data_IF_639290039766
#
_entry.id   IF_639290039766
#
_cell.length_a   1.000
_cell.length_b   1.000
_cell.length_c   1.000
_cell.angle_alpha   90.00
_cell.angle_beta   90.00
_cell.angle_gamma   90.00
#
_symmetry.space_group_name_H-M   'P 1'
#
loop_
_entity.id
_entity.type
_entity.pdbx_description
1 polymer ?
#
# COMPACT_ATOMS: atom_id res chain seq x y z
N UNK A 1 25.37 -3.26 1.67
CA UNK A 1 24.15 -3.29 0.78
C UNK A 1 23.11 -3.26 1.77
N UNK A 2 21.88 -2.50 2.36
CA UNK A 2 21.25 -2.88 3.18
C UNK A 2 19.95 -3.48 2.22
N UNK A 3 19.11 -4.25 2.34
CA UNK A 3 18.01 -5.00 2.32
C UNK A 3 16.23 -5.04 2.58
N UNK A 4 15.59 -4.29 2.32
CA UNK A 4 14.25 -4.29 2.91
C UNK A 4 13.43 -5.18 1.93
N UNK A 5 12.44 -5.85 2.56
CA UNK A 5 11.30 -6.63 1.68
C UNK A 5 9.94 -6.22 2.58
N UNK A 6 8.94 -5.76 1.20
CA UNK A 6 7.48 -5.07 1.50
C UNK A 6 6.61 -6.56 0.68
N UNK A 7 5.61 -6.80 1.44
CA UNK A 7 4.56 -7.42 1.14
C UNK A 7 3.09 -7.14 0.90
N UNK A 8 2.98 -7.23 0.08
CA UNK A 8 1.82 -6.07 -0.35
C UNK A 8 0.47 -7.16 -0.98
N UNK A 9 -1.18 -6.64 -0.74
CA UNK A 9 -2.33 -7.39 -0.98
C UNK A 9 -2.00 -7.45 -2.66
N UNK A 10 -1.89 -6.45 -3.34
CA UNK A 10 -2.08 -6.47 -4.49
C UNK A 10 -1.23 -4.94 -5.71
N UNK A 11 -1.69 -4.86 -6.76
CA UNK A 11 -0.88 -4.05 -7.91
C UNK A 11 -0.87 -2.55 -7.20
N UNK A 12 -2.61 -2.01 -6.33
CA UNK A 12 -2.20 -0.77 -5.92
C UNK A 12 -1.19 -0.20 -5.20
N UNK A 13 -1.02 -1.27 -3.95
CA UNK A 13 0.18 -1.03 -2.79
C UNK A 13 1.77 -1.57 -3.66
N UNK A 14 1.70 -2.21 -4.46
CA UNK A 14 3.08 -2.55 -4.90
C UNK A 14 3.13 -1.25 -6.28
N UNK A 15 2.39 -0.59 -6.87
CA UNK A 15 2.85 0.15 -7.48
C UNK A 15 2.72 1.80 -6.44
N UNK A 16 2.62 1.95 -5.40
CA UNK A 16 2.68 2.98 -4.66
C UNK A 16 3.61 2.90 -4.09
N UNK A 17 3.96 1.59 -3.14
CA UNK A 17 5.34 1.57 -2.25
C UNK A 17 6.58 1.35 -3.36
N UNK A 18 6.73 1.17 -4.89
CA UNK A 18 7.64 1.23 -5.82
C UNK A 18 7.71 3.12 -5.69
N UNK A 19 6.80 3.55 -6.16
CA UNK A 19 6.92 5.02 -6.80
C UNK A 19 7.40 6.22 -5.29
N UNK A 20 7.21 5.35 -4.08
CA UNK A 20 7.47 6.09 -2.40
C UNK A 20 8.75 6.06 -2.24
N UNK A 21 9.17 4.56 -2.72
CA UNK A 21 10.66 4.32 -2.50
C UNK A 21 11.48 4.98 -2.94
N UNK A 22 11.18 5.44 -4.24
CA UNK A 22 11.86 6.23 -5.71
C UNK A 22 12.18 7.98 -5.25
N UNK A 23 10.77 8.06 -4.81
CA UNK A 23 10.50 9.85 -4.25
C UNK A 23 11.08 9.82 -3.12
N UNK A 24 11.51 9.05 -2.11
CA UNK A 24 11.86 9.09 -0.92
C UNK A 24 13.25 8.82 -0.87
N UNK A 25 14.15 8.17 -1.47
CA UNK A 25 15.16 7.77 -1.41
C UNK A 25 15.97 8.81 -2.62
N UNK A 26 14.95 9.46 -3.44
CA UNK A 26 15.96 10.52 -3.96
C UNK A 26 16.87 10.12 -4.84
N UNK A 27 18.07 11.12 -4.34
CA UNK A 27 19.55 10.61 -5.16
C UNK A 27 20.13 9.45 -4.57
N UNK A 28 19.77 8.71 -3.00
CA UNK A 28 20.17 7.77 -2.97
C UNK A 28 20.26 6.20 -3.43
N UNK A 29 21.32 5.39 -4.08
CA UNK A 29 21.38 4.32 -4.36
C UNK A 29 20.78 2.93 -4.85
N UNK A 30 19.14 3.22 -4.60
CA UNK A 30 18.49 1.81 -4.60
C UNK A 30 17.87 1.05 -5.56
N UNK A 31 17.91 -0.24 -5.23
CA UNK A 31 17.38 -0.91 -6.46
C UNK A 31 16.50 -1.42 -5.90
N UNK A 32 15.09 -1.55 -6.63
CA UNK A 32 14.00 -1.89 -6.67
C UNK A 32 13.53 -3.49 -7.17
N UNK A 33 13.13 -4.09 -6.80
CA UNK A 33 12.55 -5.40 -7.68
C UNK A 33 11.30 -5.40 -6.96
N UNK A 34 10.42 -5.82 -8.19
CA UNK A 34 9.01 -6.33 -8.09
C UNK A 34 8.28 -7.48 -7.82
N UNK A 35 7.97 -8.76 -7.31
CA UNK A 35 7.83 -9.53 -7.67
C UNK A 35 6.31 -10.10 -7.41
N UNK A 36 5.82 -10.63 -8.45
CA UNK A 36 4.30 -11.29 -8.04
C UNK A 36 4.08 -13.05 -8.52
N UNK A 37 2.98 -13.35 -8.73
CA UNK A 37 2.81 -15.12 -8.68
C UNK A 37 2.34 -14.83 -10.11
N UNK A 38 2.44 -15.51 -10.81
CA UNK A 38 1.89 -15.86 -12.38
C UNK A 38 1.23 -17.16 -12.36
N UNK A 39 0.31 -16.92 -13.69
CA UNK A 39 -0.03 -18.81 -13.25
C UNK A 39 -1.19 -18.93 -12.82
N UNK A 40 -2.49 -17.75 -13.19
CA UNK A 40 -3.95 -18.22 -12.40
C UNK A 40 -4.39 -19.67 -13.15
N UNK A 41 -4.63 -20.51 -12.07
CA UNK A 41 -4.94 -21.77 -12.19
C UNK A 41 -4.26 -22.35 -12.56
N UNK A 42 -2.76 -22.56 -12.60
CA UNK A 42 -2.44 -23.90 -13.03
C UNK A 42 -1.81 -24.37 -11.03
N UNK A 43 -1.39 -25.34 -11.27
CA UNK A 43 -0.89 -26.24 -9.67
C UNK A 43 0.22 -25.39 -9.30
N UNK A 44 1.54 -25.47 -10.25
CA UNK A 44 2.23 -24.58 -9.80
C UNK A 44 2.49 -22.65 -10.05
N UNK A 45 2.25 -21.78 -9.08
CA UNK A 45 2.40 -20.12 -9.44
C UNK A 45 3.96 -20.60 -9.59
N UNK A 46 4.20 -19.16 -10.41
CA UNK A 46 5.67 -18.80 -11.10
C UNK A 46 5.86 -17.72 -10.37
N UNK A 47 6.49 -17.35 -9.88
CA UNK A 47 7.16 -15.84 -9.23
C UNK A 47 7.96 -15.12 -10.38
N UNK A 48 7.67 -13.99 -10.53
CA UNK A 48 8.21 -13.39 -12.20
C UNK A 48 8.89 -11.97 -11.93
N UNK A 49 10.04 -11.66 -11.40
CA UNK A 49 10.56 -10.48 -10.76
C UNK A 49 10.75 -9.71 -12.11
N UNK A 50 10.28 -8.38 -11.41
CA UNK A 50 10.26 -7.23 -12.44
C UNK A 50 11.23 -6.14 -11.84
N UNK A 51 12.93 -5.74 -12.20
CA UNK A 51 13.41 -4.60 -11.83
C UNK A 51 13.00 -3.37 -12.22
N UNK A 52 12.56 -2.92 -11.56
CA UNK A 52 12.27 -0.85 -11.82
C UNK A 52 13.19 -0.04 -11.58
N UNK A 53 13.65 -0.34 -10.35
CA UNK A 53 15.24 0.48 -10.39
C UNK A 53 16.62 -0.14 -9.98
N UNK A 54 17.53 0.48 -10.86
CA UNK A 54 18.87 -0.45 -10.92
C UNK A 54 20.10 0.05 -11.32
N UNK A 55 20.52 1.20 -10.21
CA UNK A 55 21.26 1.48 -10.72
C UNK A 55 22.72 1.04 -10.87
N UNK A 56 24.17 1.46 -10.84
CA UNK A 56 25.26 0.70 -11.24
C UNK A 56 25.78 0.18 -9.34
N UNK A 57 25.42 0.77 -8.20
CA UNK A 57 26.61 0.92 -7.42
C UNK A 57 25.36 0.49 -5.88
N UNK A 58 24.17 -0.08 -6.06
CA UNK A 58 23.02 0.04 -5.24
C UNK A 58 23.57 0.07 -3.92
N UNK A 59 23.43 0.86 -2.87
CA UNK A 59 23.60 1.14 -1.24
C UNK A 59 22.42 0.57 -0.59
N UNK A 60 21.27 0.27 -1.77
CA UNK A 60 19.84 -0.27 -0.82
C UNK A 60 19.15 -1.29 -1.42
N UNK A 61 18.62 -1.92 -1.38
CA UNK A 61 17.99 -3.39 -2.07
C UNK A 61 16.38 -3.26 -1.58
N UNK A 62 15.55 -2.82 -2.39
CA UNK A 62 14.12 -3.35 -2.15
C UNK A 62 13.44 -4.36 -2.65
N UNK A 63 12.40 -5.13 -2.34
CA UNK A 63 12.01 -6.45 -2.62
C UNK A 63 10.16 -6.18 -2.16
N UNK A 64 9.62 -6.05 -3.12
CA UNK A 64 8.39 -5.96 -3.29
C UNK A 64 7.44 -6.75 -3.90
N UNK A 65 6.40 -7.52 -3.11
CA UNK A 65 5.97 -9.03 -3.61
C UNK A 65 4.54 -8.61 -3.34
N UNK A 66 3.83 -8.76 -4.13
CA UNK A 66 2.37 -8.82 -4.43
C UNK A 66 1.70 -9.91 -4.22
N UNK A 67 1.09 -10.43 -3.29
CA UNK A 67 0.73 -11.13 -2.76
C UNK A 67 -0.55 -11.90 -3.29
N UNK A 68 -1.20 -10.92 -4.35
CA UNK A 68 -2.96 -11.45 -4.38
C UNK A 68 -4.03 -11.43 -3.79
N UNK A 69 -3.99 -10.92 -2.70
CA UNK A 69 -5.23 -10.93 -1.89
C UNK A 69 -4.65 -10.63 -0.76
N UNK A 70 -5.86 -9.76 0.53
CA UNK A 70 -5.43 -9.89 1.42
C UNK A 70 -5.16 -11.09 2.62
N UNK A 71 -5.32 -11.78 2.56
CA UNK A 71 -5.54 -13.67 2.89
C UNK A 71 -4.00 -14.14 2.76
N UNK A 72 -2.98 -13.42 1.62
CA UNK A 72 -2.02 -13.86 1.33
C UNK A 72 -0.64 -13.26 1.67
N UNK A 73 -0.71 -11.86 2.41
CA UNK A 73 0.35 -11.26 3.33
C UNK A 73 1.18 -12.20 4.17
N UNK A 74 0.30 -11.94 5.62
CA UNK A 74 0.85 -12.54 6.87
C UNK A 74 1.32 -14.07 6.22
N UNK A 75 0.88 -14.81 5.74
CA UNK A 75 1.20 -16.84 4.93
C UNK A 75 2.45 -16.70 4.44
N UNK A 76 2.85 -15.49 3.28
CA UNK A 76 3.84 -15.50 2.76
C UNK A 76 4.87 -14.74 3.27
N UNK A 77 4.53 -14.04 4.38
CA UNK A 77 5.37 -13.15 5.28
C UNK A 77 6.01 -14.67 6.51
N UNK A 78 5.54 -15.11 7.14
CA UNK A 78 5.62 -16.49 7.46
C UNK A 78 6.29 -17.59 6.74
N UNK A 79 6.38 -17.42 5.52
CA UNK A 79 6.88 -18.78 4.82
C UNK A 79 8.35 -18.14 4.89
N UNK A 80 8.27 -16.76 3.86
CA UNK A 80 9.58 -15.97 3.81
C UNK A 80 11.04 -15.97 4.55
N UNK A 81 10.46 -15.15 5.71
CA UNK A 81 11.20 -14.44 6.62
C UNK A 81 12.33 -15.09 7.50
N UNK A 82 12.26 -16.28 7.39
CA UNK A 82 13.61 -16.70 7.91
C UNK A 82 15.31 -17.02 6.28
N UNK A 83 14.26 -17.31 5.14
CA UNK A 83 15.23 -17.32 3.96
C UNK A 83 15.53 -15.66 3.66
N UNK A 84 14.34 -14.73 3.81
CA UNK A 84 14.92 -13.80 3.67
C UNK A 84 16.28 -12.88 4.68
N UNK A 85 15.96 -12.94 6.08
CA UNK A 85 16.72 -12.35 6.84
C UNK A 85 18.14 -13.40 6.72
N UNK A 86 18.12 -14.77 6.42
CA UNK A 86 19.13 -15.51 6.04
C UNK A 86 20.43 -14.81 4.91
N UNK A 87 19.62 -14.22 3.95
CA UNK A 87 19.77 -13.36 3.04
C UNK A 87 20.21 -12.01 2.63
N UNK A 88 20.45 -11.55 4.35
CA UNK A 88 20.61 -10.12 4.72
C UNK A 88 19.42 -8.95 4.52
N UNK A 89 18.39 -9.82 4.32
CA UNK A 89 17.22 -8.68 4.83
C UNK A 89 17.11 -8.17 5.69
N UNK A 90 16.95 -6.54 6.71
CA UNK A 90 17.24 -5.99 7.68
C UNK A 90 15.72 -6.37 8.31
N UNK A 91 14.70 -6.02 7.34
CA UNK A 91 13.04 -6.45 7.78
C UNK A 91 12.42 -6.18 6.59
N UNK A 92 11.29 -7.31 7.50
CA UNK A 92 9.94 -7.35 5.91
C UNK A 92 8.34 -7.00 6.71
N UNK A 93 8.43 -5.89 6.04
CA UNK A 93 6.80 -5.70 5.87
C UNK A 93 5.97 -5.50 5.18
N UNK A 94 5.04 -5.86 5.89
CA UNK A 94 3.30 -6.26 5.51
C UNK A 94 2.63 -4.96 5.13
N UNK A 95 2.16 -4.62 3.88
CA UNK A 95 0.70 -3.79 4.13
C UNK A 95 -0.51 -4.51 3.54
N UNK A 96 -1.31 -4.15 4.57
CA UNK A 96 -2.66 -4.68 3.93
C UNK A 96 -3.20 -3.76 4.71
N UNK A 97 -4.89 -4.03 3.63
CA UNK A 97 -6.34 -2.93 3.72
C UNK A 97 -7.19 -3.70 5.21
N UNK A 98 -7.82 -2.25 5.95
CA UNK A 98 -8.50 -3.11 6.98
C UNK A 98 -9.99 -3.21 6.66
N UNK A 99 -10.34 -2.69 5.27
CA UNK A 99 -11.76 -3.36 4.83
C UNK A 99 -11.72 -4.49 4.03
N UNK A 100 -12.46 -5.33 4.36
CA UNK A 100 -14.11 -5.08 5.00
C UNK A 100 -13.98 -5.10 6.79
N UNK A 101 -13.07 -5.36 7.61
CA UNK A 101 -12.87 -5.31 8.49
C UNK A 101 -13.31 -3.69 9.15
N UNK A 102 -13.35 -3.85 10.55
CA UNK A 102 -13.62 -2.70 11.12
C UNK A 102 -13.04 -1.96 12.68
N UNK A 103 -12.73 -3.57 13.26
CA UNK A 103 -11.64 -3.34 14.55
C UNK A 103 -10.43 -3.26 14.00
N UNK A 104 -9.54 -2.73 14.25
CA UNK A 104 -8.44 -2.19 14.38
C UNK A 104 -7.52 -2.79 15.07
N UNK A 105 -8.11 -2.34 16.10
CA UNK A 105 -6.91 -3.27 17.20
C UNK A 105 -7.43 -4.56 17.57
N UNK A 106 -8.32 -5.43 17.48
CA UNK A 106 -8.24 -6.87 17.28
C UNK A 106 -7.72 -7.35 16.08
N UNK A 107 -7.74 -6.66 14.64
CA UNK A 107 -7.20 -7.19 13.75
C UNK A 107 -4.91 -6.99 13.21
N UNK A 108 -4.52 -5.99 14.51
CA UNK A 108 -3.37 -5.59 14.88
C UNK A 108 -2.99 -7.00 16.13
N UNK A 109 -4.13 -7.32 16.93
CA UNK A 109 -3.69 -8.15 17.36
C UNK A 109 -3.67 -9.39 16.84
N UNK A 110 -4.40 -10.04 16.13
CA UNK A 110 -4.57 -11.56 15.73
C UNK A 110 -3.18 -11.47 14.64
N UNK A 111 -2.92 -10.32 13.74
CA UNK A 111 -1.58 -10.55 13.18
C UNK A 111 0.06 -10.61 14.03
N UNK A 112 -0.23 -9.92 15.13
CA UNK A 112 0.87 -10.27 16.31
C UNK A 112 0.82 -11.07 16.44
N UNK A 113 0.18 -11.67 17.09
CA UNK A 113 -0.11 -12.65 18.35
C UNK A 113 -0.51 -14.16 17.49
N UNK A 114 -1.13 -14.10 15.96
CA UNK A 114 -1.78 -15.22 15.90
C UNK A 114 -3.00 -15.58 16.46
N UNK A 115 -4.15 -16.10 15.55
CA UNK A 115 -5.31 -16.38 16.07
C UNK A 115 -5.49 -17.93 17.00
N UNK A 116 -6.08 -17.61 18.08
CA UNK A 116 -7.06 -18.73 18.55
C UNK A 116 -8.00 -19.08 18.48
N UNK A 117 -8.26 -20.13 18.43
CA UNK A 117 -9.95 -20.93 18.30
C UNK A 117 -9.60 -22.19 19.19
N UNK A 118 -10.95 -22.38 20.36
CA UNK A 118 -10.71 -23.26 20.99
C UNK A 118 -9.72 -23.24 22.14
N UNK A 119 -8.79 -22.46 22.27
CA UNK A 119 -7.74 -22.86 22.70
C UNK A 119 -6.88 -23.40 21.92
N UNK A 120 -6.77 -23.72 20.68
CA UNK A 120 -5.51 -23.94 19.32
C UNK A 120 -5.37 -22.61 18.54
N UNK A 121 -4.08 -22.96 18.63
CA UNK A 121 -3.41 -22.22 17.57
C UNK A 121 -3.96 -22.43 15.98
N UNK A 122 -4.72 -21.43 15.52
CA UNK A 122 -4.84 -21.19 13.92
C UNK A 122 -3.47 -20.55 13.24
N UNK A 123 -2.88 -19.50 13.53
CA UNK A 123 -2.09 -18.76 12.54
C UNK A 123 -0.85 -17.98 13.26
N UNK A 124 -0.06 -18.90 13.04
CA UNK A 124 1.10 -18.01 13.97
C UNK A 124 1.41 -16.51 14.36
N UNK A 125 1.98 -16.27 14.93
CA UNK A 125 2.39 -14.75 15.96
C UNK A 125 3.53 -14.29 14.71
N UNK A 126 4.00 -13.05 13.89
CA UNK A 126 4.87 -12.64 12.91
C UNK A 126 6.01 -13.04 14.00
N UNK A 127 7.39 -13.58 12.98
CA UNK A 127 8.33 -13.29 13.29
C UNK A 127 8.96 -12.23 13.97
N UNK A 128 10.20 -12.08 15.05
CA UNK A 128 11.06 -10.96 14.92
C UNK A 128 11.32 -10.34 13.50
N UNK A 129 11.68 -8.60 13.70
CA UNK A 129 11.61 -8.16 12.85
C UNK A 129 10.90 -8.02 11.66
N UNK A 130 9.74 -8.46 11.49
CA UNK A 130 8.73 -8.37 10.91
C UNK A 130 7.77 -7.53 11.53
N UNK A 131 6.65 -6.91 10.47
CA UNK A 131 5.53 -6.08 10.69
C UNK A 131 4.60 -5.38 9.63
N UNK A 132 3.38 -5.49 10.34
CA UNK A 132 1.90 -5.32 9.27
C UNK A 132 1.84 -3.73 9.55
N UNK A 133 1.87 -3.08 8.51
CA UNK A 133 1.21 -1.63 8.32
C UNK A 133 -0.27 -1.59 7.85
N UNK A 134 -1.05 -1.60 8.67
CA UNK A 134 -2.99 -1.41 8.47
C UNK A 134 -3.12 -0.26 7.45
N UNK A 135 -3.68 -0.25 6.54
CA UNK A 135 -4.38 1.35 5.98
C UNK A 135 -5.61 0.78 6.86
N UNK A 136 -5.84 2.08 7.48
CA UNK A 136 -7.40 2.48 7.95
C UNK A 136 -8.35 2.14 6.95
N UNK A 137 -9.44 1.23 6.52
CA UNK A 137 -10.14 1.09 5.19
C UNK A 137 -9.23 0.63 4.34
N UNK A 138 -8.87 1.35 3.32
CA UNK A 138 -8.23 1.34 2.15
C UNK A 138 -6.84 2.00 2.30
N UNK A 139 -5.65 1.49 1.20
CA UNK A 139 -4.31 2.41 0.59
C UNK A 139 -5.23 3.87 -0.08
N UNK A 140 -6.44 3.79 -0.49
CA UNK A 140 -7.38 4.61 -1.30
C UNK A 140 -7.81 6.20 -0.33
N UNK A 141 -7.32 5.85 0.87
CA UNK A 141 -7.58 6.99 1.70
C UNK A 141 -6.78 8.02 2.08
N UNK A 142 -5.59 7.19 1.56
CA UNK A 142 -3.96 8.30 1.40
C UNK A 142 -4.12 8.73 0.72
N UNK A 143 -4.66 8.23 -0.66
CA UNK A 143 -4.64 9.06 -2.26
C UNK A 143 -6.02 9.77 -1.79
N UNK A 144 -6.98 9.85 -1.73
CA UNK A 144 -8.23 10.84 -0.90
C UNK A 144 -7.50 11.46 -0.40
N UNK A 145 -6.83 11.66 0.54
CA UNK A 145 -6.30 12.82 2.07
C UNK A 145 -5.60 13.78 0.61
N UNK A 146 -4.39 13.08 0.04
CA UNK A 146 -3.37 13.63 -1.03
C UNK A 146 -4.25 14.49 -2.37
N UNK A 147 -4.82 15.62 -2.21
CA UNK A 147 -5.99 16.23 -3.13
C UNK A 147 -5.35 16.76 -4.11
N UNK A 148 -3.88 17.23 -4.36
CA UNK A 148 -3.20 17.99 -5.18
C UNK A 148 -2.94 17.06 -6.55
N UNK A 149 -2.99 15.64 -6.49
CA UNK A 149 -3.15 14.81 -7.64
C UNK A 149 -4.55 14.94 -8.19
N UNK A 150 -5.88 15.54 -7.81
CA UNK A 150 -6.70 15.84 -8.45
C UNK A 150 -6.39 16.61 -10.18
N UNK A 151 -6.10 17.79 -9.79
CA UNK A 151 -5.78 18.36 -10.84
C UNK A 151 -4.65 17.70 -12.13
N UNK A 152 -3.84 16.79 -11.53
CA UNK A 152 -2.81 15.57 -12.29
C UNK A 152 -3.59 15.04 -12.88
N UNK A 153 -4.65 14.41 -12.35
CA UNK A 153 -5.77 13.02 -13.04
C UNK A 153 -6.92 14.32 -14.29
N UNK A 154 -7.24 15.44 -13.74
CA UNK A 154 -8.30 16.04 -14.44
C UNK A 154 -7.84 17.58 -14.28
N UNK A 155 -7.40 18.71 -15.01
CA UNK A 155 -7.55 19.88 -14.39
C UNK A 155 -8.68 20.70 -14.30
N UNK A 156 -9.73 20.12 -14.49
CA UNK A 156 -11.06 20.98 -14.52
C UNK A 156 -11.65 20.28 -12.78
N UNK A 157 -10.92 19.20 -12.80
CA UNK A 157 -11.08 18.60 -10.67
C UNK A 157 -10.34 19.39 -10.05
N UNK A 158 -11.35 20.33 -9.44
CA UNK A 158 -11.17 20.91 -8.38
C UNK A 158 -12.53 21.21 -7.35
N UNK A 159 -12.13 20.63 -6.27
CA UNK A 159 -13.53 20.45 -5.47
C UNK A 159 -13.60 21.65 -4.76
N UNK A 160 -14.90 22.19 -5.45
CA UNK A 160 -15.66 22.94 -4.89
C UNK A 160 -16.79 23.12 -3.66
N UNK A 161 -17.69 23.51 -3.07
CA UNK A 161 -18.49 23.25 -2.21
C UNK A 161 -19.86 22.70 -2.70
N UNK A 162 -20.08 22.66 -4.28
CA UNK A 162 -21.12 22.05 -4.27
C UNK A 162 -21.17 20.63 -4.97
N UNK A 163 -19.63 20.37 -5.05
CA UNK A 163 -18.66 19.10 -5.27
C UNK A 163 -18.67 18.28 -4.24
N UNK A 164 -18.23 18.87 -3.15
CA UNK A 164 -18.36 18.61 -2.13
C UNK A 164 -19.56 18.27 -1.49
N UNK A 165 -20.77 18.82 -1.21
CA UNK A 165 -22.25 18.89 -0.94
C UNK A 165 -22.57 17.51 -1.65
N UNK A 166 -22.46 17.31 -2.75
CA UNK A 166 -22.68 16.23 -4.14
C UNK A 166 -22.42 15.25 -3.30
N UNK A 167 -20.62 15.03 -2.83
CA UNK A 167 -20.19 13.88 -1.98
C UNK A 167 -20.66 13.61 -1.01
N UNK A 168 -21.00 14.54 -0.26
CA UNK A 168 -21.32 14.28 1.69
C UNK A 168 -20.11 14.06 2.39
N UNK A 169 -19.20 14.83 1.68
CA UNK A 169 -17.89 14.46 2.41
C UNK A 169 -16.76 15.47 1.84
N UNK A 170 -15.42 15.73 2.19
CA UNK A 170 -14.43 16.66 2.05
C UNK A 170 -13.01 16.07 2.04
N UNK A 171 -12.50 15.44 1.06
CA UNK A 171 -11.24 14.58 1.77
C UNK A 171 -9.82 15.76 2.05
N UNK A 172 -10.31 17.07 1.91
CA UNK A 172 -9.26 17.85 2.42
C UNK A 172 -9.03 17.95 4.19
N UNK A 173 -10.36 17.72 4.55
CA UNK A 173 -10.50 17.87 5.98
C UNK A 173 -11.41 16.86 6.88
N UNK A 174 -11.95 16.14 6.21
CA UNK A 174 -12.75 15.29 7.15
C UNK A 174 -11.91 14.33 7.28
N UNK A 175 -12.00 13.31 8.97
CA UNK A 175 -11.35 11.98 9.19
C UNK A 175 -11.43 10.92 7.83
N UNK A 176 -11.19 10.75 7.19
CA UNK A 176 -11.64 9.87 5.70
C UNK A 176 -11.65 8.50 6.37
N UNK A 177 -11.01 8.31 7.89
CA UNK A 177 -11.25 6.92 8.41
C UNK A 177 -12.49 6.23 9.80
N UNK A 178 -13.31 7.31 9.61
CA UNK A 178 -14.41 7.35 10.10
C UNK A 178 -15.73 7.01 9.35
N UNK A 179 -15.34 7.17 7.94
CA UNK A 179 -16.57 7.15 7.14
C UNK A 179 -16.57 5.61 6.71
N UNK A 180 -17.71 4.82 6.70
CA UNK A 180 -18.19 3.30 6.02
C UNK A 180 -17.79 3.14 4.55
N UNK A 181 -17.67 2.14 4.18
CA UNK A 181 -17.79 1.70 2.69
C UNK A 181 -16.08 1.62 2.12
N UNK A 182 -16.12 1.24 0.92
CA UNK A 182 -15.10 1.66 0.53
C UNK A 182 -13.76 2.88 0.09
N UNK A 183 -13.04 2.90 0.53
CA UNK A 183 -12.58 3.80 -0.09
C UNK A 183 -11.88 4.66 -1.64
N UNK A 184 -11.46 3.42 -1.84
CA UNK A 184 -11.84 3.14 -3.66
C UNK A 184 -13.31 3.39 -4.21
N UNK A 185 -14.02 3.44 -3.70
CA UNK A 185 -15.46 3.93 -4.30
C UNK A 185 -15.86 5.47 -4.35
N UNK A 186 -15.29 6.20 -3.01
CA UNK A 186 -15.06 7.62 -2.98
C UNK A 186 -14.35 8.06 -3.83
N UNK A 187 -12.69 7.22 -3.90
CA UNK A 187 -11.91 8.15 -5.15
C UNK A 187 -12.39 7.92 -6.33
N UNK A 188 -13.48 7.15 -6.64
CA UNK A 188 -14.02 6.39 -8.13
C UNK A 188 -15.21 7.96 -8.23
N UNK A 189 -16.11 8.05 -7.35
CA UNK A 189 -17.33 9.25 -7.22
C UNK A 189 -16.13 10.84 -7.49
N UNK A 190 -14.92 11.13 -7.15
CA UNK A 190 -14.87 11.82 -7.00
C UNK A 190 -13.89 12.30 -8.51
N UNK A 191 -13.47 10.82 -9.06
CA UNK A 191 -13.30 11.20 -10.72
C UNK A 191 -14.16 11.05 -11.65
N UNK A 192 -15.35 10.81 -10.96
CA UNK A 192 -16.49 10.59 -11.91
C UNK A 192 -16.79 12.35 -12.63
N UNK A 193 -17.04 12.62 -11.07
CA UNK A 193 -17.28 14.75 -11.22
C UNK A 193 -16.82 15.18 -12.97
N UNK A 194 -15.57 14.52 -13.40
CA UNK A 194 -14.83 15.00 -14.54
C UNK A 194 -15.16 14.03 -15.82
N UNK A 195 -15.51 12.60 -15.44
CA UNK A 195 -16.19 11.66 -16.58
C UNK A 195 -14.77 10.81 -16.20
N UNK A 196 -13.86 11.21 -15.92
CA UNK A 196 -13.04 9.71 -15.49
C UNK A 196 -13.72 8.81 -14.36
N UNK A 197 -12.90 7.52 -13.99
CA UNK A 197 -12.91 6.75 -13.34
C UNK A 197 -11.78 5.80 -13.31
N UNK A 198 -11.66 5.61 -11.38
CA UNK A 198 -10.90 4.92 -10.74
C UNK A 198 -11.31 2.84 -10.61
N UNK A 199 -12.76 2.91 -10.83
CA UNK A 199 -13.11 1.45 -10.86
C UNK A 199 -13.41 1.45 -12.02
N UNK A 200 -13.86 -0.07 -12.69
CA UNK A 200 -14.59 -0.61 -13.85
C UNK A 200 -15.83 -0.72 -13.39
N UNK A 201 -16.55 -0.91 -14.27
CA UNK A 201 -18.20 -1.46 -14.43
C UNK A 201 -18.41 -2.35 -12.99
N UNK A 202 -17.79 -3.66 -13.08
CA UNK A 202 -17.61 -4.54 -12.06
C UNK A 202 -17.00 -4.08 -10.66
N UNK A 203 -16.90 -2.84 -10.85
CA UNK A 203 -15.57 -2.53 -9.03
C UNK A 203 -14.45 -2.95 -9.00
N UNK A 204 -13.74 -3.82 -10.10
CA UNK A 204 -12.54 -3.71 -10.17
C UNK A 204 -11.64 -2.36 -10.49
N UNK A 205 -10.40 -2.70 -10.10
CA UNK A 205 -9.03 -1.73 -10.01
C UNK A 205 -8.33 -2.02 -11.02
N UNK A 206 -8.75 -1.46 -12.33
CA UNK A 206 -8.00 -1.35 -14.15
C UNK A 206 -6.43 -1.03 -13.29
N UNK A 207 -5.79 -1.78 -13.92
CA UNK A 207 -4.08 -1.80 -13.82
C UNK A 207 -3.63 -0.44 -14.08
N UNK A 208 -4.14 -0.21 -15.37
CA UNK A 208 -3.61 1.69 -15.96
C UNK A 208 -4.71 2.81 -15.18
N UNK A 209 -5.76 2.36 -14.54
CA UNK A 209 -5.95 3.16 -13.82
C UNK A 209 -5.54 3.82 -12.47
N UNK A 210 -4.56 2.85 -11.87
CA UNK A 210 -4.09 2.33 -10.93
C UNK A 210 -2.84 3.82 -11.32
N UNK A 211 -2.17 2.98 -11.92
CA UNK A 211 -1.10 3.33 -12.30
C UNK A 211 -0.64 4.82 -12.35
N UNK A 212 -1.92 5.44 -13.28
CA UNK A 212 -2.28 7.00 -13.39
C UNK A 212 -2.67 7.24 -12.19
N UNK A 213 -3.06 7.35 -11.30
CA UNK A 213 -3.37 7.76 -10.03
C UNK A 213 -2.39 7.70 -9.28
N UNK A 214 -1.33 6.92 -9.16
CA UNK A 214 -0.17 6.78 -8.30
C UNK A 214 0.58 7.48 -9.73
N UNK A 215 1.23 7.56 -10.44
CA UNK A 215 1.71 8.43 -10.97
C UNK A 215 1.56 10.26 -10.60
N UNK A 216 -0.07 10.46 -10.37
CA UNK A 216 -0.23 11.74 -10.33
C UNK A 216 -0.26 12.28 -8.84
N UNK A 217 0.01 11.19 -8.05
CA UNK A 217 0.34 11.64 -6.44
C UNK A 217 1.37 12.48 -6.25
N UNK A 218 0.87 13.70 -5.30
CA UNK A 218 2.24 14.09 -4.93
C UNK A 218 2.73 13.80 -3.42
N UNK A 219 4.08 12.86 -3.90
CA UNK A 219 4.87 12.50 -2.80
C UNK A 219 5.49 13.39 -2.15
N UNK A 220 5.56 14.34 -2.48
CA UNK A 220 6.25 15.53 -1.21
C UNK A 220 5.24 16.11 -0.45
N UNK A 221 4.09 16.08 -0.74
CA UNK A 221 3.15 16.21 -0.12
C UNK A 221 2.77 15.27 1.02
N UNK A 222 2.73 13.85 0.09
CA UNK A 222 2.51 12.57 1.32
C UNK A 222 3.72 12.75 2.15
N UNK A 223 4.94 12.76 1.78
CA UNK A 223 5.98 12.96 3.07
C UNK A 223 5.81 13.11 3.93
N UNK A 224 5.93 14.93 3.43
CA UNK A 224 5.80 16.01 4.27
C UNK A 224 4.39 16.45 5.04
N UNK A 225 3.64 16.36 4.54
CA UNK A 225 1.94 16.66 5.06
C UNK A 225 1.50 15.99 5.66
N UNK A 226 0.79 14.53 4.55
CA UNK A 226 -0.09 13.83 4.81
C UNK A 226 -0.03 12.87 5.51
N UNK A 227 1.53 11.88 5.87
CA UNK A 227 2.15 11.40 6.79
C UNK A 227 2.28 11.77 8.29
N UNK A 228 1.96 13.36 8.62
CA UNK A 228 1.75 13.84 9.78
C UNK A 228 0.63 13.77 10.26
N UNK A 229 -0.57 13.76 9.76
CA UNK A 229 -1.81 13.63 9.58
C UNK A 229 -2.29 12.29 9.96
N UNK A 230 -1.39 10.98 9.01
CA UNK A 230 -2.35 9.92 8.80
C UNK A 230 -1.55 9.15 9.88
N UNK A 231 -1.97 8.39 10.88
CA UNK A 231 -0.62 7.91 11.40
C UNK A 231 -0.23 6.38 11.13
N UNK A 232 -0.97 5.74 10.35
CA UNK A 232 -0.47 4.37 9.62
C UNK A 232 0.72 4.91 8.21
N UNK A 233 0.18 5.96 7.79
CA UNK A 233 1.41 6.18 6.54
C UNK A 233 2.65 6.57 7.14
N UNK A 234 2.23 7.24 8.07
CA UNK A 234 3.66 7.91 9.27
C UNK A 234 4.13 6.38 9.49
N UNK A 235 4.12 5.75 9.97
CA UNK A 235 4.47 4.33 10.42
C UNK A 235 5.45 3.68 9.10
N UNK A 236 4.69 3.82 8.20
CA UNK A 236 5.28 3.54 6.81
C UNK A 236 6.28 4.05 6.33
N UNK A 237 6.49 5.22 6.17
CA UNK A 237 7.46 6.61 5.73
C UNK A 237 8.41 6.26 6.86
N UNK A 238 8.44 5.83 8.20
CA UNK A 238 9.30 5.83 9.31
C UNK A 238 10.04 4.55 8.92
N UNK A 239 9.59 3.33 8.53
CA UNK A 239 10.13 2.50 8.10
C UNK A 239 10.86 2.66 7.24
N UNK A 240 10.68 3.52 6.01
CA UNK A 240 11.84 3.42 4.80
C UNK A 240 12.58 4.64 5.17
N UNK A 241 12.23 5.81 6.05
CA UNK A 241 13.44 6.03 6.79
C UNK A 241 14.52 5.42 6.84
N UNK A 242 14.20 5.02 8.16
CA UNK A 242 14.80 3.90 9.20
C UNK A 242 16.35 3.04 8.07
N UNK A 243 15.28 2.04 7.07
CA UNK A 243 15.91 1.15 6.16
C UNK A 243 17.20 2.23 5.21
N UNK A 244 17.19 3.58 4.83
CA UNK A 244 17.12 4.55 3.97
C UNK A 244 18.37 5.11 4.63
N UNK A 245 18.82 4.99 5.99
CA UNK A 245 19.54 5.57 7.23
C UNK A 245 20.76 4.59 7.13
#
# INVERSE_FOLDING_TARGET
MKKIAFYVEGQTEQFFINKLLIEIAGQKNIEIELQQFQGVGKPTKSIYPKTTAKPQNPQHFALIFDCMGDGGVKPRILQDAVSLFNQGYSEVVGLIDLYPRTDLAKFENELSNGTLRNGHRITQPLPNDTSIVIAVREIEDWFLAEFNHYTCIDTSLVLDETQITSLGFNPCIDDLTLRGGSAASDLHSIYKLVGKAYLDSQGNKPKNRVERTVECLDYANLYLEISCKVSKLNELVSKINNFLT
#
